data_IF_035306669946
#
_entry.id   IF_035306669946
#
_cell.length_a   1.000
_cell.length_b   1.000
_cell.length_c   1.000
_cell.angle_alpha   90.00
_cell.angle_beta   90.00
_cell.angle_gamma   90.00
#
_symmetry.space_group_name_H-M   'P 1'
#
loop_
_entity.id
_entity.type
_entity.pdbx_description
1 polymer ?
#
# COMPACT_ATOMS: atom_id res chain seq x y z
N UNK A 1 12.66 -7.01 -10.82
CA UNK A 1 11.14 -7.11 -10.18
C UNK A 1 10.74 -6.00 -9.89
N UNK A 2 9.18 -5.72 -10.70
CA UNK A 2 8.47 -4.52 -10.20
C UNK A 2 7.40 -4.92 -10.11
N UNK A 3 6.66 -4.87 -8.83
CA UNK A 3 5.41 -5.48 -7.98
C UNK A 3 4.61 -4.62 -7.94
N UNK A 4 3.60 -4.70 -8.24
CA UNK A 4 2.54 -3.64 -7.33
C UNK A 4 1.66 -4.17 -6.90
N UNK A 5 1.47 -3.83 -5.82
CA UNK A 5 0.31 -4.34 -4.71
C UNK A 5 -1.25 -3.87 -4.36
N UNK A 6 -2.52 -4.93 -4.71
CA UNK A 6 -3.63 -4.68 -5.00
C UNK A 6 -4.30 -5.20 -4.03
N UNK A 7 -5.31 -4.61 -3.73
CA UNK A 7 -6.32 -5.20 -2.99
C UNK A 7 -6.83 -3.95 -1.77
N UNK A 8 -7.98 -4.17 -0.77
CA UNK A 8 -8.67 -3.38 -0.09
C UNK A 8 -7.77 -2.39 1.02
N UNK A 9 -8.38 -1.75 1.50
CA UNK A 9 -7.64 -0.93 2.56
C UNK A 9 -7.46 -1.61 3.27
N UNK A 10 -6.35 -2.15 4.13
CA UNK A 10 -6.08 -2.76 5.71
C UNK A 10 -5.83 -4.44 5.47
N UNK A 11 -6.22 -4.60 4.06
CA UNK A 11 -5.89 -5.98 2.94
C UNK A 11 -4.41 -6.57 3.81
N UNK A 12 -3.70 -6.10 4.25
CA UNK A 12 -2.53 -6.53 4.92
C UNK A 12 -1.32 -5.93 3.60
N UNK A 13 -1.34 -5.63 2.26
CA UNK A 13 -0.80 -4.65 1.60
C UNK A 13 0.82 -4.86 2.26
N UNK A 14 0.62 -3.85 2.85
CA UNK A 14 2.08 -2.78 3.25
C UNK A 14 2.81 -3.77 4.06
N UNK A 15 2.13 -4.74 5.03
CA UNK A 15 3.00 -5.84 5.98
C UNK A 15 3.40 -6.93 4.57
N UNK A 16 3.12 -7.29 3.69
CA UNK A 16 3.38 -8.14 2.75
C UNK A 16 4.52 -7.29 1.92
N UNK A 17 4.43 -6.24 1.46
CA UNK A 17 5.58 -5.20 0.58
C UNK A 17 6.66 -5.63 1.52
N UNK A 18 6.74 -5.09 2.77
CA UNK A 18 7.59 -5.18 3.35
C UNK A 18 8.45 -6.33 3.69
N UNK A 19 7.81 -7.40 3.84
CA UNK A 19 8.67 -9.03 3.90
C UNK A 19 9.28 -9.22 2.20
N UNK A 20 8.14 -8.93 0.98
CA UNK A 20 8.62 -9.22 -0.19
C UNK A 20 10.00 -8.03 0.07
N UNK A 21 9.97 -7.14 0.27
CA UNK A 21 11.25 -6.43 0.13
C UNK A 21 12.18 -6.37 0.77
N UNK A 22 12.23 -7.12 2.13
CA UNK A 22 13.08 -7.94 2.88
C UNK A 22 14.18 -8.99 2.23
N UNK A 23 12.99 -10.07 1.61
CA UNK A 23 13.14 -11.24 0.92
C UNK A 23 14.34 -10.84 -0.34
N UNK A 24 13.84 -9.55 -1.33
CA UNK A 24 14.37 -9.65 -2.30
C UNK A 24 15.15 -8.73 -2.62
N UNK A 25 15.33 -7.61 -1.77
CA UNK A 25 16.65 -6.87 -1.33
C UNK A 25 15.96 -5.82 -2.45
N UNK A 26 14.81 -5.56 -2.63
CA UNK A 26 14.38 -4.51 -3.25
C UNK A 26 13.50 -3.31 -2.97
N UNK A 27 13.50 -1.78 -2.89
CA UNK A 27 12.60 -0.92 -1.75
C UNK A 27 10.94 -1.16 -2.06
N UNK A 28 10.42 -0.63 -0.96
CA UNK A 28 9.05 -0.17 -0.71
C UNK A 28 8.97 1.31 -1.29
N UNK A 29 7.99 1.11 -1.87
CA UNK A 29 7.39 2.60 -2.13
C UNK A 29 5.68 2.72 -2.28
N UNK A 30 5.60 3.25 -0.83
CA UNK A 30 4.21 3.00 -0.15
C UNK A 30 3.97 4.45 -0.44
N UNK A 31 3.10 5.38 -1.40
CA UNK A 31 2.46 6.20 -1.82
C UNK A 31 1.95 6.99 -0.67
N UNK A 32 1.10 5.98 0.69
CA UNK A 32 0.49 6.47 1.57
C UNK A 32 1.20 6.76 3.09
N UNK A 33 2.52 6.37 2.73
CA UNK A 33 3.72 7.04 3.53
C UNK A 33 4.51 8.13 3.56
N UNK A 34 4.79 8.34 2.00
CA UNK A 34 5.33 9.52 1.26
C UNK A 34 4.47 10.40 1.58
N UNK A 35 3.18 10.80 1.68
CA UNK A 35 1.90 11.36 1.73
C UNK A 35 1.81 12.08 3.59
N UNK A 36 1.96 10.34 4.27
CA UNK A 36 1.89 11.11 5.81
C UNK A 36 3.06 11.59 6.20
N UNK A 37 4.27 11.01 5.31
CA UNK A 37 5.96 11.99 6.05
C UNK A 37 5.18 13.62 5.50
N UNK A 38 4.49 13.98 4.31
CA UNK A 38 4.84 15.23 3.96
C UNK A 38 4.06 16.17 4.76
N UNK A 39 2.75 15.20 5.10
CA UNK A 39 1.55 16.04 6.30
C UNK A 39 2.42 16.29 7.85
N UNK A 40 3.09 15.64 8.32
CA UNK A 40 4.18 15.41 9.26
C UNK A 40 5.01 16.41 9.39
N UNK A 41 5.69 16.89 8.12
CA UNK A 41 6.72 17.78 7.41
C UNK A 41 6.08 18.90 7.32
N UNK A 42 4.61 19.24 7.63
CA UNK A 42 4.17 20.70 7.14
C UNK A 42 4.06 20.85 5.40
N UNK A 43 4.52 20.56 4.50
CA UNK A 43 4.94 20.42 2.87
C UNK A 43 3.65 21.07 2.28
N UNK A 44 3.69 21.94 1.47
CA UNK A 44 2.59 22.41 0.55
C UNK A 44 1.70 20.58 0.18
N UNK A 45 2.66 19.61 -0.24
CA UNK A 45 2.21 18.67 -0.86
C UNK A 45 1.15 18.04 0.48
N UNK A 46 1.42 17.98 1.30
CA UNK A 46 1.67 17.21 3.25
C UNK A 46 -0.10 18.31 2.84
N UNK A 47 0.37 19.21 3.25
CA UNK A 47 -1.53 20.19 3.10
C UNK A 47 -2.51 19.55 2.60
N UNK A 48 -2.06 19.84 1.23
CA UNK A 48 -3.24 19.00 0.24
C UNK A 48 -3.60 17.65 0.09
N UNK A 49 -2.68 16.76 0.39
CA UNK A 49 -3.00 15.59 0.34
C UNK A 49 -3.63 15.00 1.79
N UNK A 50 -3.32 15.73 3.27
CA UNK A 50 -4.37 15.55 4.36
C UNK A 50 -6.18 15.80 4.09
N UNK A 51 -6.14 16.95 3.10
CA UNK A 51 -7.92 17.23 2.67
C UNK A 51 -8.40 16.05 2.17
N UNK A 52 -7.20 15.17 1.34
CA UNK A 52 -8.51 14.12 0.74
C UNK A 52 -8.30 12.89 1.69
N UNK A 53 -6.74 12.68 1.98
CA UNK A 53 -6.58 11.47 3.05
C UNK A 53 -7.37 11.43 4.52
N UNK A 54 -7.94 12.78 5.22
CA UNK A 54 -8.69 12.33 5.95
C UNK A 54 -10.56 12.14 5.76
N UNK A 55 -10.71 12.32 4.33
CA UNK A 55 -11.77 11.98 4.32
C UNK A 55 -12.09 11.03 3.52
N UNK A 56 -10.96 9.92 3.72
CA UNK A 56 -11.13 8.64 2.83
C UNK A 56 -10.82 8.84 1.12
N UNK A 57 -10.79 9.57 0.53
CA UNK A 57 -10.55 9.54 -0.66
C UNK A 57 -9.52 9.76 -1.18
N UNK A 58 -9.16 9.52 -2.51
CA UNK A 58 -7.64 9.80 -3.15
C UNK A 58 -7.46 11.54 -3.18
N UNK A 59 -5.92 11.21 -3.02
CA UNK A 59 -4.85 12.44 -3.81
C UNK A 59 -4.87 12.40 -5.16
N UNK A 60 -5.10 13.50 -5.78
CA UNK A 60 -5.22 13.90 -7.18
C UNK A 60 -4.49 13.22 -7.24
N UNK A 61 -4.53 12.49 -9.03
CA UNK A 61 -3.55 11.82 -9.91
C UNK A 61 -2.32 12.45 -9.79
N UNK A 62 -2.57 13.44 -10.69
CA UNK A 62 -1.39 14.47 -10.76
C UNK A 62 -0.68 14.35 -10.03
N UNK A 63 -0.83 14.70 -8.69
CA UNK A 63 0.08 14.26 -7.53
C UNK A 63 0.99 13.32 -7.34
N UNK A 64 -0.34 12.26 -7.44
CA UNK A 64 0.30 11.08 -7.41
C UNK A 64 1.54 10.44 -7.80
N UNK A 65 1.16 10.68 -9.26
CA UNK A 65 2.08 10.08 -10.34
C UNK A 65 3.09 10.76 -10.73
N UNK A 66 3.52 12.42 -10.61
CA UNK A 66 4.43 13.16 -10.63
C UNK A 66 5.74 12.25 -9.26
N UNK A 67 4.61 12.25 -7.99
CA UNK A 67 5.70 11.69 -6.65
C UNK A 67 6.53 10.28 -6.77
N UNK A 68 5.43 9.52 -7.39
CA UNK A 68 5.91 8.25 -7.77
C UNK A 68 7.02 8.09 -9.29
N UNK A 69 6.96 8.91 -10.66
CA UNK A 69 7.51 8.75 -10.70
C UNK A 69 9.31 9.37 -10.66
N UNK A 70 8.83 10.15 -9.76
CA UNK A 70 10.47 10.98 -9.34
C UNK A 70 10.91 9.85 -8.56
N UNK A 71 10.41 9.20 -7.87
CA UNK A 71 10.63 7.85 -6.66
C UNK A 71 11.22 6.83 -7.51
N UNK A 72 10.51 6.74 -8.41
CA UNK A 72 10.94 5.43 -8.40
C UNK A 72 12.21 5.32 -9.98
N UNK A 73 12.45 6.40 -10.28
CA UNK A 73 13.51 6.64 -11.04
C UNK A 73 14.56 7.17 -10.42
N UNK A 74 15.07 6.94 -8.99
CA UNK A 74 15.97 7.01 -8.38
C UNK A 74 17.07 5.74 -8.40
N UNK A 75 17.97 5.58 -8.53
CA UNK A 75 19.36 4.32 -7.84
C UNK A 75 18.47 3.12 -7.74
N UNK A 76 18.46 2.86 -6.63
CA UNK A 76 18.31 2.06 -5.30
C UNK A 76 16.47 1.31 -6.69
N UNK A 77 16.00 1.82 -6.82
CA UNK A 77 14.95 1.15 -7.82
C UNK A 77 15.32 0.42 -9.21
N UNK A 78 16.71 0.44 -9.60
CA UNK A 78 16.92 -0.16 -10.48
C UNK A 78 17.13 -1.73 -10.72
N UNK A 79 16.98 -2.10 -9.66
CA UNK A 79 16.89 -3.47 -9.26
C UNK A 79 15.43 -4.32 -9.59
N UNK A 80 14.83 -3.16 -9.10
CA UNK A 80 13.13 -3.04 -9.17
C UNK A 80 12.63 -2.21 -7.94
N UNK A 81 11.70 -2.67 -7.25
CA UNK A 81 10.56 -2.19 -6.33
C UNK A 81 9.64 -2.95 -6.05
N UNK A 82 8.68 -2.74 -4.82
CA UNK A 82 7.42 -3.23 -4.80
C UNK A 82 6.65 -1.55 -4.47
N UNK A 83 5.52 -1.35 -4.96
CA UNK A 83 4.95 -0.01 -5.07
C UNK A 83 3.78 -0.61 -4.32
N UNK A 84 3.20 -0.13 -3.01
CA UNK A 84 2.04 -0.30 -2.56
C UNK A 84 1.37 1.26 -2.19
N UNK A 85 -0.10 1.19 -2.47
CA UNK A 85 -0.57 2.34 -3.07
C UNK A 85 -0.88 2.84 -4.05
N UNK A 86 -0.43 2.14 -4.94
CA UNK A 86 -0.16 2.79 -6.57
C UNK A 86 0.02 1.96 -7.59
N UNK A 87 -0.88 1.88 -8.61
CA UNK A 87 -1.67 2.73 -9.15
C UNK A 87 -3.02 2.52 -8.40
N UNK A 88 -3.71 3.01 -8.00
CA UNK A 88 -5.57 3.33 -7.15
C UNK A 88 -6.29 3.38 -8.42
N UNK A 89 -6.05 3.96 -10.04
CA UNK A 89 -6.85 4.60 -10.41
C UNK A 89 -6.36 3.94 -12.14
N UNK A 90 -6.93 3.74 -13.26
CA UNK A 90 -6.71 3.31 -14.18
C UNK A 90 -5.81 4.31 -14.80
N UNK A 91 -6.40 5.67 -14.55
CA UNK A 91 -5.20 6.08 -15.53
C UNK A 91 -3.83 6.47 -15.03
N UNK A 92 -3.80 6.74 -13.57
CA UNK A 92 -2.46 5.85 -12.82
C UNK A 92 -1.91 4.40 -13.32
N UNK A 93 -2.42 3.61 -13.61
CA UNK A 93 -1.96 2.53 -14.39
C UNK A 93 -1.69 2.81 -15.54
N UNK A 94 -2.40 2.91 -16.28
CA UNK A 94 -1.65 3.82 -17.71
C UNK A 94 -0.53 4.81 -18.00
N UNK A 95 0.06 5.32 -16.94
CA UNK A 95 1.07 6.17 -17.34
C UNK A 95 1.93 5.59 -16.83
N UNK A 96 1.92 4.54 -15.51
CA UNK A 96 3.00 3.35 -14.84
C UNK A 96 3.12 2.73 -16.15
N UNK A 97 2.29 2.21 -16.76
CA UNK A 97 2.59 1.13 -17.85
C UNK A 97 3.08 1.79 -19.18
N UNK A 98 2.84 2.99 -19.81
CA UNK A 98 3.70 3.99 -20.26
C UNK A 98 5.10 4.05 -19.92
N UNK A 99 5.04 4.77 -19.24
CA UNK A 99 6.62 4.93 -18.55
C UNK A 99 7.70 4.18 -18.21
N UNK A 100 7.08 2.37 -17.75
CA UNK A 100 7.87 1.52 -17.70
C UNK A 100 8.27 1.14 -19.20
N UNK A 101 7.01 1.08 -20.35
CA UNK A 101 7.38 0.99 -21.69
C UNK A 101 8.70 1.20 -22.39
N UNK A 102 8.48 3.12 -22.18
CA UNK A 102 10.15 3.73 -22.85
C UNK A 102 10.86 3.15 -22.10
N UNK A 103 10.85 2.45 -21.03
CA UNK A 103 12.74 1.96 -20.40
C UNK A 103 13.18 0.53 -20.77
N UNK A 104 12.22 0.26 -22.01
CA UNK A 104 11.84 -1.76 -22.10
C UNK A 104 11.42 -2.13 -21.06
N UNK A 105 10.62 -1.89 -20.13
CA UNK A 105 10.05 -2.80 -18.81
C UNK A 105 8.95 -2.78 -18.82
N UNK A 106 8.23 -3.52 -17.64
CA UNK A 106 6.73 -3.49 -17.25
C UNK A 106 6.89 -4.34 -16.16
N UNK A 107 5.45 -4.07 -15.39
CA UNK A 107 5.17 -4.53 -14.04
C UNK A 107 5.14 -6.21 -14.44
N UNK A 108 5.98 -6.71 -13.57
CA UNK A 108 6.29 -7.93 -13.66
C UNK A 108 5.41 -8.66 -12.49
N UNK A 109 4.38 -8.43 -11.62
CA UNK A 109 3.48 -9.09 -11.05
C UNK A 109 2.72 -7.94 -10.22
N UNK A 110 1.16 -8.09 -10.49
CA UNK A 110 0.56 -7.37 -9.86
C UNK A 110 -0.59 -8.34 -8.79
N UNK A 111 0.12 -8.16 -7.43
CA UNK A 111 -0.26 -9.17 -6.56
C UNK A 111 -1.19 -8.65 -5.24
N UNK A 112 -2.90 -8.99 -5.89
CA UNK A 112 -4.03 -9.09 -5.28
C UNK A 112 -4.17 -9.66 -3.97
N UNK A 113 -3.94 -8.93 -3.00
CA UNK A 113 -3.93 -9.44 -1.36
C UNK A 113 -5.77 -9.40 -1.37
N UNK A 114 -6.95 -10.26 -1.49
CA UNK A 114 -8.23 -10.55 -1.43
C UNK A 114 -8.64 -10.62 0.13
N UNK A 115 -9.46 -9.80 0.66
CA UNK A 115 -10.22 -9.80 1.88
C UNK A 115 -11.33 -8.99 1.55
N UNK A 116 -12.57 -10.28 2.61
CA UNK A 116 -14.02 -9.55 2.41
C UNK A 116 -13.90 -8.07 3.32
N UNK A 117 -14.45 -7.35 2.92
CA UNK A 117 -15.21 -5.76 4.24
C UNK A 117 -14.94 -6.16 4.88
N UNK A 118 -16.04 -7.02 5.20
CA UNK A 118 -15.99 -7.31 7.01
C UNK A 118 -15.00 -7.73 7.90
N UNK A 119 -13.90 -8.34 7.37
CA UNK A 119 -12.72 -8.52 8.20
C UNK A 119 -11.74 -7.00 7.88
N UNK A 120 -12.03 -6.21 6.73
CA UNK A 120 -11.39 -4.85 6.58
C UNK A 120 -11.98 -3.72 7.51
N UNK A 121 -12.84 -4.45 8.11
CA UNK A 121 -13.77 -3.10 8.94
C UNK A 121 -12.91 -3.55 10.36
N UNK A 122 -13.06 -4.82 10.47
CA UNK A 122 -12.46 -5.66 11.95
C UNK A 122 -10.64 -4.70 12.07
N UNK A 123 -9.95 -5.26 10.95
CA UNK A 123 -8.51 -4.76 11.01
C UNK A 123 -8.19 -3.60 10.86
N UNK A 124 -8.80 -2.75 10.04
CA UNK A 124 -8.54 -0.86 10.27
C UNK A 124 -9.05 -0.58 11.67
N UNK A 125 -9.94 -0.95 12.38
CA UNK A 125 -10.53 -0.71 13.87
C UNK A 125 -9.35 -1.19 14.97
N UNK A 126 -8.66 -2.06 14.46
CA UNK A 126 -7.94 -2.76 15.55
C UNK A 126 -6.46 -2.36 15.11
N UNK A 127 -6.16 -1.72 14.08
CA UNK A 127 -4.86 -1.22 13.87
C UNK A 127 -4.07 -0.15 14.44
N UNK A 128 -2.73 -0.36 14.91
CA UNK A 128 -2.24 0.48 15.15
C UNK A 128 -0.78 1.04 14.60
N UNK A 129 -0.42 2.10 14.09
CA UNK A 129 0.74 2.42 13.92
C UNK A 129 1.53 3.64 14.37
N UNK A 130 3.27 3.23 14.46
CA UNK A 130 4.14 4.09 14.77
C UNK A 130 4.07 5.75 13.89
N UNK A 131 3.75 6.32 14.28
CA UNK A 131 4.24 7.60 14.00
C UNK A 131 5.67 8.21 13.51
N UNK A 132 6.38 7.61 13.92
CA UNK A 132 7.66 8.12 14.04
C UNK A 132 8.76 6.87 12.86
N UNK A 133 8.56 5.39 12.95
CA UNK A 133 8.89 4.92 11.57
C UNK A 133 8.10 3.99 10.92
N UNK A 134 6.87 4.25 11.04
CA UNK A 134 5.99 3.75 10.15
C UNK A 134 5.53 2.25 10.11
N UNK A 135 5.94 1.48 11.08
CA UNK A 135 5.51 -0.19 11.08
C UNK A 135 4.34 -0.12 12.09
N UNK A 136 3.44 -0.51 11.59
CA UNK A 136 2.31 -1.08 11.54
C UNK A 136 1.94 -2.23 12.95
N UNK A 137 1.40 -2.61 13.16
CA UNK A 137 0.21 -3.23 14.29
C UNK A 137 -0.67 -3.79 14.46
N UNK A 138 -1.15 -4.60 15.20
CA UNK A 138 -3.16 -5.00 15.19
C UNK A 138 -3.30 -5.13 16.99
N UNK A 139 -4.23 -4.92 17.38
CA UNK A 139 -4.42 -5.12 18.91
C UNK A 139 -4.91 -7.25 18.64
N UNK A 140 -5.09 -7.38 17.77
CA UNK A 140 -5.28 -8.75 17.87
C UNK A 140 -3.91 -9.83 17.06
N UNK A 141 -3.67 -9.53 15.76
CA UNK A 141 -3.43 -10.56 15.01
C UNK A 141 -1.52 -9.90 15.25
N UNK A 142 -1.11 -8.71 15.34
CA UNK A 142 0.42 -8.43 15.66
C UNK A 142 0.45 -7.22 16.47
N UNK A 143 0.59 -8.12 17.85
CA UNK A 143 0.07 -7.31 18.90
C UNK A 143 2.02 -6.72 19.05
N UNK A 144 2.09 -5.47 19.65
CA UNK A 144 3.36 -5.10 20.27
C UNK A 144 4.04 -5.83 21.26
N UNK A 145 4.92 -5.64 21.61
CA UNK A 145 5.31 -6.41 23.16
C UNK A 145 5.12 -6.01 24.43
N UNK A 146 4.82 -4.55 24.18
CA UNK A 146 4.62 -3.55 25.11
C UNK A 146 3.24 -2.67 24.36
N UNK A 147 1.83 -2.80 25.31
CA UNK A 147 0.87 -2.10 24.88
C UNK A 147 1.09 -0.64 24.60
N UNK A 148 0.79 -0.17 23.16
CA UNK A 148 0.80 1.12 22.77
C UNK A 148 1.98 1.63 22.49
N UNK A 149 3.48 0.90 22.89
CA UNK A 149 4.79 1.26 22.28
C UNK A 149 4.94 0.43 20.97
N UNK A 150 5.78 0.99 20.16
CA UNK A 150 6.44 0.77 19.23
C UNK A 150 7.92 -0.38 19.67
N UNK A 151 7.81 -1.75 18.88
CA UNK A 151 8.72 -2.72 19.33
C UNK A 151 10.17 -2.30 18.29
N UNK A 152 9.97 -1.51 17.41
CA UNK A 152 11.18 -0.92 16.49
C UNK A 152 11.53 0.07 16.53
N UNK A 153 11.22 1.18 17.75
CA UNK A 153 11.73 2.50 17.57
C UNK A 153 11.37 3.23 19.09
N UNK A 154 10.38 2.18 19.86
CA UNK A 154 9.82 3.03 21.31
C UNK A 154 9.13 3.65 21.33
N UNK A 155 8.58 4.51 20.06
CA UNK A 155 7.38 5.94 20.10
C UNK A 155 6.36 4.97 20.68
N UNK A 156 5.09 5.87 20.71
CA UNK A 156 3.96 5.62 21.03
C UNK A 156 3.17 5.21 19.69
N UNK A 157 2.37 4.50 19.91
CA UNK A 157 1.82 3.88 18.82
C UNK A 157 0.43 4.72 18.76
N UNK A 158 -0.26 4.80 17.75
CA UNK A 158 -1.30 5.47 17.30
C UNK A 158 -2.04 4.93 16.50
N UNK A 159 -3.67 5.29 17.01
CA UNK A 159 -4.78 4.50 15.67
C UNK A 159 -4.87 6.06 14.51
N UNK A 160 -4.63 5.55 13.16
CA UNK A 160 -4.63 6.92 12.49
C UNK A 160 -5.81 7.26 12.41
N UNK A 161 -5.99 8.67 11.48
CA UNK A 161 -7.18 9.26 11.43
C UNK A 161 -7.94 8.74 10.26
N UNK A 162 -7.62 8.47 9.53
CA UNK A 162 -8.07 7.51 8.01
C UNK A 162 -8.92 5.86 8.62
N UNK A 163 -8.43 5.76 10.19
CA UNK A 163 -8.72 4.20 10.57
C UNK A 163 -10.35 4.48 10.97
N UNK A 164 -11.16 5.64 11.11
CA UNK A 164 -12.24 5.58 11.70
C UNK A 164 -12.93 4.92 11.39
N UNK A 165 -14.17 4.81 11.89
CA UNK A 165 -15.33 3.74 11.27
C UNK A 165 -15.46 4.11 9.95
N UNK A 166 -15.97 5.63 10.01
CA UNK A 166 -16.60 6.43 8.99
C UNK A 166 -16.08 6.45 7.69
N UNK A 167 -14.64 6.70 7.92
CA UNK A 167 -13.72 7.25 6.89
C UNK A 167 -13.77 5.93 6.25
N UNK A 168 -13.44 4.72 6.93
CA UNK A 168 -13.07 3.29 6.67
C UNK A 168 -13.95 2.88 5.52
N UNK A 169 -15.28 3.16 6.01
CA UNK A 169 -16.27 2.85 4.58
C UNK A 169 -16.49 3.76 3.52
N UNK A 170 -15.98 5.04 3.74
CA UNK A 170 -15.49 5.94 2.40
C UNK A 170 -14.16 5.43 1.53
N UNK A 171 -13.64 4.96 2.34
CA UNK A 171 -12.40 4.39 1.33
C UNK A 171 -12.83 3.37 1.01
N UNK A 172 -13.67 2.02 1.27
CA UNK A 172 -14.09 1.04 0.79
C UNK A 172 -15.00 1.52 -0.17
N UNK A 173 -15.58 2.02 -0.24
CA UNK A 173 -16.60 2.72 -1.60
C UNK A 173 -15.95 3.46 -2.50
N UNK A 174 -14.77 4.26 -1.92
CA UNK A 174 -13.74 4.40 -3.26
C UNK A 174 -12.82 3.41 -3.68
N UNK A 175 -12.05 2.43 -2.91
CA UNK A 175 -11.69 1.73 -3.47
C UNK A 175 -12.54 0.70 -4.40
N UNK A 176 -13.87 0.00 -4.22
CA UNK A 176 -14.69 -0.45 -5.32
C UNK A 176 -14.83 0.17 -6.66
N UNK A 177 -14.95 1.43 -6.42
CA UNK A 177 -15.10 2.43 -7.50
C UNK A 177 -13.85 2.64 -8.53
N UNK A 178 -13.09 2.80 -7.55
CA UNK A 178 -11.98 3.34 -8.35
C UNK A 178 -10.15 2.40 -8.54
N UNK A 179 -10.43 1.75 -7.67
CA UNK A 179 -9.31 0.54 -6.98
C UNK A 179 -9.44 -0.77 -7.93
N UNK A 180 -10.80 -1.25 -7.39
CA UNK A 180 -11.17 -2.50 -8.21
C UNK A 180 -10.93 -2.82 -9.67
N UNK A 181 -11.51 -2.06 -10.35
CA UNK A 181 -11.19 -2.10 -11.88
C UNK A 181 -9.81 -2.14 -11.78
N UNK A 182 -8.68 -2.30 -11.07
CA UNK A 182 -7.05 -2.65 -11.56
C UNK A 182 -7.16 -3.56 -11.46
N UNK A 183 -8.16 -4.71 -11.08
CA UNK A 183 -8.00 -5.80 -10.86
C UNK A 183 -8.30 -6.74 -12.69
N UNK A 184 -8.84 -6.40 -13.02
CA UNK A 184 -8.90 -6.45 -14.93
C UNK A 184 -8.36 -5.68 -15.71
N UNK A 185 -7.60 -4.96 -15.41
CA UNK A 185 -6.64 -4.20 -15.77
C UNK A 185 -5.31 -5.29 -15.98
N UNK A 186 -5.26 -5.40 -14.97
CA UNK A 186 -3.85 -6.21 -14.73
C UNK A 186 -3.88 -7.54 -14.79
N UNK A 187 -5.69 -8.37 -14.99
CA UNK A 187 -5.87 -9.65 -15.40
C UNK A 187 -5.51 -9.59 -16.98
N UNK A 188 -6.20 -8.59 -17.47
CA UNK A 188 -5.50 -8.58 -19.23
C UNK A 188 -4.02 -8.27 -19.82
N UNK A 189 -3.71 -8.02 -19.04
CA UNK A 189 -1.83 -7.84 -18.72
C UNK A 189 -1.30 -8.93 -18.47
N UNK A 190 -2.07 -10.05 -18.25
CA UNK A 190 -1.40 -11.15 -17.79
C UNK A 190 -0.38 -11.09 -16.38
N UNK A 191 -0.01 -10.01 -15.16
CA UNK A 191 0.53 -9.75 -14.10
C UNK A 191 -0.51 -9.77 -13.28
N UNK A 192 -1.47 -10.03 -13.03
CA UNK A 192 -2.52 -10.18 -12.16
C UNK A 192 -1.76 -11.43 -11.41
N UNK A 193 -2.00 -11.74 -10.07
CA UNK A 193 -1.97 -13.06 -9.14
C UNK A 193 -2.84 -12.62 -7.96
N UNK A 194 -3.58 -13.65 -7.64
CA UNK A 194 -4.63 -13.73 -6.41
C UNK A 194 -3.87 -14.34 -5.19
N UNK A 195 -4.17 -13.62 -3.65
CA UNK A 195 -3.89 -14.54 -2.86
C UNK A 195 -4.83 -14.14 -1.70
N UNK A 196 -5.38 -14.99 -0.84
CA UNK A 196 -6.36 -15.35 0.06
C UNK A 196 -5.84 -14.21 1.51
N UNK A 197 -5.86 -12.95 1.57
CA UNK A 197 -5.90 -12.30 2.37
C UNK A 197 -6.25 -12.86 3.98
N UNK A 198 -7.21 -13.46 3.79
CA UNK A 198 -7.31 -14.14 5.06
C UNK A 198 -6.79 -15.25 6.46
N UNK A 199 -5.58 -15.76 5.11
CA UNK A 199 -4.97 -16.32 5.92
C UNK A 199 -4.25 -15.68 7.09
N UNK A 200 -3.24 -16.20 7.97
CA UNK A 200 -2.18 -15.60 8.59
C UNK A 200 -1.31 -14.71 7.73
N UNK A 201 -0.15 -13.98 8.04
CA UNK A 201 0.66 -13.16 7.22
C UNK A 201 1.73 -13.98 7.18
N UNK A 202 2.73 -14.98 7.35
CA UNK A 202 3.09 -15.99 6.87
C UNK A 202 2.99 -16.94 5.75
N UNK A 203 1.60 -17.38 5.98
CA UNK A 203 1.38 -18.19 4.62
C UNK A 203 0.65 -17.30 3.89
N UNK A 204 0.03 -15.96 3.41
CA UNK A 204 0.00 -15.42 2.75
C UNK A 204 1.00 -14.97 1.84
N UNK A 205 2.20 -14.73 3.03
CA UNK A 205 3.77 -14.26 2.12
C UNK A 205 4.33 -15.57 1.71
N UNK A 206 4.21 -16.80 2.21
CA UNK A 206 4.49 -18.20 1.41
C UNK A 206 3.65 -18.25 0.48
N UNK A 207 2.14 -18.19 -0.05
CA UNK A 207 1.54 -18.25 -1.20
C UNK A 207 2.32 -16.68 -2.35
N UNK A 208 2.15 -16.03 -1.76
CA UNK A 208 3.34 -14.80 -2.48
C UNK A 208 4.48 -15.21 -3.31
N UNK A 209 5.70 -15.86 -2.10
CA UNK A 209 6.61 -16.43 -2.59
C UNK A 209 7.00 -17.35 -3.51
N UNK A 210 5.72 -18.23 -3.28
CA UNK A 210 5.44 -19.24 -4.45
C UNK A 210 5.43 -18.99 -5.77
N UNK A 211 4.80 -17.69 -6.02
CA UNK A 211 4.43 -17.24 -7.62
C UNK A 211 5.34 -15.77 -7.81
N UNK A 212 6.24 -15.55 -7.08
CA UNK A 212 7.63 -15.02 -7.37
C UNK A 212 8.91 -15.46 -7.53
N UNK A 213 8.80 -16.91 -6.86
CA UNK A 213 9.88 -17.58 -7.24
C UNK A 213 11.30 -17.07 -6.58
#
# INVERSE_FOLDING_TARGET
MKIVMLGAPGAGKGTQAVMICEKYGIPHISTGDIFRSNIKNGTELGKKAKEYMDQGKLVPDELTIQLLLDRVAQDDCENGYVLDGFPRTIPQAEVLTKALAETGSKVDYAINVDVPDENIIHRMSGRRSCPKCGASYHIEYIPPKQEGICDACGAELIQREDDKPETVKNRLAVYHEQTQPLIEYYEKADALRTVDGTKDKDEVFGDIVAILG
#
